data_IF_576307119230
#
_entry.id   IF_576307119230
#
_cell.length_a   1.000
_cell.length_b   1.000
_cell.length_c   1.000
_cell.angle_alpha   90.00
_cell.angle_beta   90.00
_cell.angle_gamma   90.00
#
_symmetry.space_group_name_H-M   'P 1'
#
loop_
_entity.id
_entity.type
_entity.pdbx_description
1 polymer ?
#
# COMPACT_ATOMS: atom_id res chain seq x y z
N UNK A 1 -4.93 9.86 3.08
CA UNK A 1 -3.39 10.17 2.90
C UNK A 1 -3.03 8.91 4.23
N UNK A 2 -3.49 9.20 5.20
CA UNK A 2 -3.25 7.81 6.69
C UNK A 2 -3.45 6.72 6.18
N UNK A 3 -4.60 6.17 5.49
CA UNK A 3 -4.71 4.62 5.34
C UNK A 3 -3.54 3.98 4.17
N UNK A 4 -3.86 4.60 3.03
CA UNK A 4 -2.58 4.54 2.01
C UNK A 4 -1.45 3.96 2.26
N UNK A 5 -0.79 4.61 3.36
CA UNK A 5 0.12 4.25 4.01
C UNK A 5 0.15 2.90 4.69
N UNK A 6 -0.63 2.13 5.00
CA UNK A 6 -0.86 1.41 6.11
C UNK A 6 -1.14 -0.09 4.94
N UNK A 7 -1.42 0.14 4.12
CA UNK A 7 -1.64 -0.82 3.11
C UNK A 7 -0.59 -1.67 2.47
N UNK A 8 0.12 -0.19 1.85
CA UNK A 8 1.91 -0.24 1.13
C UNK A 8 2.61 -0.66 1.88
N UNK A 9 2.43 -0.46 3.38
CA UNK A 9 3.52 -0.24 4.58
C UNK A 9 3.39 -2.29 4.64
N UNK A 10 1.99 -2.63 4.62
CA UNK A 10 1.92 -4.38 5.15
C UNK A 10 2.43 -4.84 3.82
N UNK A 11 2.77 -4.79 2.47
CA UNK A 11 3.00 -5.33 1.20
C UNK A 11 4.62 -5.36 1.25
N UNK A 12 5.39 -4.08 1.79
CA UNK A 12 6.67 -4.05 2.02
C UNK A 12 7.08 -4.76 3.28
N UNK A 13 6.39 -5.23 4.06
CA UNK A 13 6.80 -5.82 4.97
C UNK A 13 7.27 -7.09 4.55
N UNK A 14 6.17 -7.98 4.03
CA UNK A 14 6.68 -9.33 3.26
C UNK A 14 7.45 -8.86 2.43
N UNK A 15 8.08 -8.09 1.40
CA UNK A 15 9.61 -7.78 0.70
C UNK A 15 10.74 -7.81 1.69
N UNK A 16 10.40 -7.18 3.06
CA UNK A 16 11.66 -6.99 3.81
C UNK A 16 11.92 -8.52 4.55
N UNK A 17 10.70 -9.07 5.10
CA UNK A 17 10.94 -10.22 5.79
C UNK A 17 11.23 -11.16 4.68
N UNK A 18 11.32 -11.28 3.27
CA UNK A 18 12.17 -11.92 2.97
C UNK A 18 13.45 -12.28 2.60
N UNK A 19 13.80 -10.54 2.16
CA UNK A 19 15.26 -10.37 2.47
C UNK A 19 16.11 -10.59 3.48
N UNK A 20 15.46 -10.48 4.79
CA UNK A 20 15.69 -10.80 5.87
C UNK A 20 16.01 -12.14 6.57
N UNK A 21 15.56 -13.20 5.90
CA UNK A 21 15.90 -14.64 5.87
C UNK A 21 17.90 -14.63 5.99
N UNK A 22 18.88 -14.14 5.89
CA UNK A 22 20.14 -14.07 5.67
C UNK A 22 20.02 -13.04 7.39
N UNK A 23 19.45 -13.63 8.17
CA UNK A 23 20.37 -14.25 10.10
C UNK A 23 20.99 -12.97 10.64
N UNK A 24 20.74 -11.42 9.93
CA UNK A 24 21.45 -10.60 10.38
C UNK A 24 20.59 -9.83 12.06
N UNK A 25 20.99 -9.91 12.64
CA UNK A 25 20.85 -9.52 13.78
C UNK A 25 21.05 -8.06 14.58
N UNK A 26 20.49 -7.30 13.72
CA UNK A 26 20.88 -5.68 13.51
C UNK A 26 19.84 -4.85 14.18
N UNK A 27 20.55 -3.57 15.02
CA UNK A 27 19.52 -2.63 15.83
C UNK A 27 18.85 -1.86 14.72
N UNK A 28 19.45 -1.42 13.62
CA UNK A 28 19.10 -0.78 12.61
C UNK A 28 17.65 -1.21 11.71
N UNK A 29 17.52 -2.61 11.60
CA UNK A 29 16.62 -3.59 11.33
C UNK A 29 15.37 -3.58 12.60
N UNK A 30 15.78 -3.88 13.68
CA UNK A 30 15.08 -3.66 14.77
C UNK A 30 14.14 -2.40 14.98
N UNK A 31 14.89 -1.18 14.23
CA UNK A 31 14.18 0.27 14.55
C UNK A 31 13.39 -0.04 13.19
N UNK A 32 13.84 -0.71 12.11
CA UNK A 32 12.72 -0.02 10.87
C UNK A 32 11.07 -1.30 11.48
N UNK A 33 11.02 -2.30 12.40
CA UNK A 33 10.26 -2.89 12.58
C UNK A 33 9.75 -2.42 13.65
N UNK A 34 9.88 -1.56 14.56
CA UNK A 34 9.63 -0.85 15.53
C UNK A 34 8.07 0.60 14.60
N UNK A 35 9.32 1.11 13.65
CA UNK A 35 8.49 2.56 12.88
C UNK A 35 7.92 1.84 12.22
N UNK A 36 7.42 0.39 11.80
CA UNK A 36 6.57 0.13 10.94
C UNK A 36 5.59 -0.50 11.69
N UNK A 37 5.56 -1.14 13.19
CA UNK A 37 4.35 -1.05 13.85
C UNK A 37 3.51 -0.10 14.54
N UNK A 38 4.30 0.87 14.86
CA UNK A 38 4.06 2.25 14.98
C UNK A 38 2.94 2.84 13.98
N UNK A 39 3.86 3.13 12.92
CA UNK A 39 2.90 3.78 11.25
C UNK A 39 1.46 2.99 11.51
N UNK A 40 1.79 1.35 11.31
CA UNK A 40 0.48 0.79 11.32
C UNK A 40 -0.59 0.56 12.22
N UNK A 41 -0.24 1.13 13.47
CA UNK A 41 -1.19 1.05 14.34
C UNK A 41 -1.83 2.39 14.38
N UNK A 42 -1.11 3.76 13.46
CA UNK A 42 -1.77 5.35 13.26
C UNK A 42 -1.31 5.73 14.67
N UNK A 43 -0.14 4.97 15.54
CA UNK A 43 0.13 5.99 16.81
C UNK A 43 1.17 6.94 15.97
N UNK A 44 1.39 8.09 16.53
CA UNK A 44 2.40 9.33 16.86
C UNK A 44 3.97 8.09 17.05
N UNK A 45 4.78 8.89 16.12
CA UNK A 45 6.50 7.97 16.19
C UNK A 45 6.73 8.30 17.52
N UNK A 46 6.53 9.56 18.26
CA UNK A 46 6.78 9.90 19.73
C UNK A 46 6.45 8.98 20.62
N UNK A 47 5.71 8.14 20.28
CA UNK A 47 5.32 6.77 21.00
C UNK A 47 6.52 6.06 21.54
N UNK A 48 7.67 5.81 20.76
CA UNK A 48 8.69 4.84 20.48
C UNK A 48 9.75 5.38 21.77
N UNK A 49 10.17 6.52 21.82
CA UNK A 49 11.13 7.00 22.10
C UNK A 49 10.43 7.06 24.09
N UNK A 50 9.35 7.39 24.14
CA UNK A 50 8.57 8.19 25.02
C UNK A 50 8.22 7.13 26.34
N UNK A 51 7.15 5.73 25.82
CA UNK A 51 7.05 4.24 25.85
C UNK A 51 7.53 3.70 25.63
N UNK A 52 7.48 2.76 24.30
CA UNK A 52 7.97 1.31 24.08
C UNK A 52 9.08 1.31 24.29
N UNK A 53 10.52 1.94 24.33
CA UNK A 53 11.20 2.31 24.45
C UNK A 53 11.96 1.88 26.01
N UNK A 54 11.41 2.31 26.74
CA UNK A 54 11.18 2.46 28.31
C UNK A 54 10.71 1.49 29.04
N UNK A 55 9.39 1.06 28.38
CA UNK A 55 8.50 -0.24 28.78
C UNK A 55 9.78 -1.33 28.48
N UNK A 56 10.11 -1.33 27.14
CA UNK A 56 10.89 -2.71 26.83
C UNK A 56 12.13 -3.08 27.69
N UNK A 57 13.12 -1.64 28.06
CA UNK A 57 13.82 -1.76 28.81
C UNK A 57 13.23 -2.02 30.27
N UNK A 58 12.11 -1.50 31.05
CA UNK A 58 11.85 -2.05 31.80
C UNK A 58 11.69 -3.80 32.55
N UNK A 59 10.69 -4.07 31.24
CA UNK A 59 11.08 -5.62 31.26
C UNK A 59 11.94 -6.72 31.31
N UNK A 60 12.82 -5.73 30.12
CA UNK A 60 13.96 -7.16 29.95
C UNK A 60 15.11 -6.77 31.19
N UNK A 61 14.87 -5.47 32.36
CA UNK A 61 15.73 -5.53 33.10
C UNK A 61 14.91 -6.04 34.22
N UNK A 62 13.69 -6.24 34.52
CA UNK A 62 13.38 -7.27 35.46
C UNK A 62 13.36 -8.52 35.37
N UNK A 63 12.91 -9.03 34.06
CA UNK A 63 12.45 -10.41 33.38
C UNK A 63 13.99 -11.08 33.19
N UNK A 64 15.11 -10.56 33.28
CA UNK A 64 16.35 -10.98 32.72
C UNK A 64 17.30 -10.73 33.62
N UNK A 65 17.85 -9.39 32.87
CA UNK A 65 19.05 -8.84 33.79
C UNK A 65 18.99 -7.16 33.42
N UNK A 66 20.01 -6.53 33.35
CA UNK A 66 20.22 -5.30 33.11
C UNK A 66 21.77 -5.11 32.31
N UNK A 67 22.23 -6.22 31.80
CA UNK A 67 23.32 -6.48 30.79
C UNK A 67 22.11 -6.47 29.76
N UNK A 68 21.28 -7.44 29.57
CA UNK A 68 20.38 -7.88 28.54
C UNK A 68 19.62 -6.29 28.56
N UNK A 69 19.13 -5.69 29.23
CA UNK A 69 18.45 -4.28 29.11
C UNK A 69 19.34 -3.38 28.56
N UNK A 70 20.86 -3.29 28.65
CA UNK A 70 21.23 -2.39 28.31
C UNK A 70 21.63 -2.41 26.36
N UNK A 71 21.54 -3.71 25.87
CA UNK A 71 20.94 -4.30 24.53
C UNK A 71 20.29 -3.17 23.71
N UNK A 72 19.28 -3.24 24.07
CA UNK A 72 17.85 -2.38 23.70
C UNK A 72 18.31 -1.06 23.90
N UNK A 73 19.28 -0.12 24.35
CA UNK A 73 19.30 1.34 24.01
C UNK A 73 19.68 1.24 22.92
N UNK A 74 21.01 -0.03 22.02
CA UNK A 74 21.59 0.20 20.78
C UNK A 74 20.67 0.35 19.45
N UNK A 75 19.39 -0.19 20.05
CA UNK A 75 18.38 0.56 19.20
C UNK A 75 17.74 1.81 18.86
N UNK A 76 18.50 2.12 17.48
CA UNK A 76 18.10 3.60 17.31
C UNK A 76 16.33 3.97 17.24
N UNK A 77 15.64 4.71 18.52
CA UNK A 77 14.76 4.04 18.04
C UNK A 77 14.07 6.00 18.68
N UNK A 78 15.27 6.95 18.54
CA UNK A 78 14.92 8.43 19.00
C UNK A 78 13.67 8.55 17.64
N UNK A 79 12.95 10.14 18.50
CA UNK A 79 11.40 10.61 17.40
C UNK A 79 11.86 10.87 15.94
N UNK A 80 13.31 11.35 15.71
CA UNK A 80 13.39 11.62 14.41
C UNK A 80 13.96 10.38 13.57
N UNK A 81 14.73 9.71 14.53
CA UNK A 81 14.94 8.44 13.49
C UNK A 81 13.75 7.83 13.31
N UNK A 82 12.74 7.18 14.38
CA UNK A 82 11.34 7.15 13.51
C UNK A 82 10.44 7.43 12.76
N UNK A 83 10.61 8.95 12.81
CA UNK A 83 9.75 9.74 11.95
C UNK A 83 10.69 9.56 10.20
N UNK A 84 12.01 9.76 10.83
CA UNK A 84 13.05 9.52 9.39
C UNK A 84 12.26 8.02 8.57
N UNK A 85 12.35 7.45 9.10
CA UNK A 85 12.30 5.90 8.87
C UNK A 85 10.87 5.52 8.21
N UNK A 86 9.95 6.17 9.38
CA UNK A 86 8.76 6.47 8.52
C UNK A 86 8.35 6.96 6.98
N UNK A 87 9.36 7.78 7.61
CA UNK A 87 9.10 8.60 6.17
C UNK A 87 9.88 7.65 4.81
N UNK A 88 11.04 7.31 4.97
CA UNK A 88 11.78 6.46 3.96
C UNK A 88 11.00 5.26 3.46
N UNK A 89 10.56 4.36 3.98
CA UNK A 89 9.26 3.48 4.25
C UNK A 89 8.34 4.37 3.21
N UNK A 90 7.43 5.09 3.64
CA UNK A 90 6.45 5.87 2.69
C UNK A 90 7.11 6.57 1.35
N UNK A 91 8.58 6.85 1.28
CA UNK A 91 8.86 7.48 0.46
C UNK A 91 9.71 6.41 -1.05
N UNK A 92 9.90 5.28 -0.16
CA UNK A 92 10.49 4.15 -1.56
C UNK A 92 8.74 3.81 -1.65
N UNK A 93 7.72 3.29 -1.35
CA UNK A 93 6.88 3.13 -1.33
C UNK A 93 6.05 4.26 -2.40
N UNK A 94 6.15 5.49 -2.53
CA UNK A 94 5.98 6.79 -3.09
C UNK A 94 6.97 6.55 -4.48
N UNK A 95 8.14 6.51 -4.13
CA UNK A 95 9.32 6.14 -5.09
C UNK A 95 8.53 4.69 -6.18
N UNK A 96 8.16 3.54 -5.51
CA UNK A 96 7.85 2.62 -6.33
C UNK A 96 6.30 2.89 -7.02
N UNK A 97 5.60 3.98 -6.54
CA UNK A 97 4.61 4.24 -7.57
C UNK A 97 4.78 5.23 -8.27
N UNK A 98 5.62 6.15 -7.79
CA UNK A 98 5.79 7.34 -9.03
C UNK A 98 7.38 7.70 -9.72
N UNK A 99 8.19 6.64 -9.53
CA UNK A 99 9.54 6.95 -10.07
C UNK A 99 9.22 5.84 -11.45
N UNK A 100 8.31 5.57 -11.18
CA UNK A 100 8.03 4.64 -12.63
C UNK A 100 6.93 5.54 -13.59
N UNK A 101 6.78 6.84 -12.93
CA UNK A 101 5.78 7.68 -13.21
C UNK A 101 6.79 8.89 -14.04
N UNK A 102 8.59 8.97 -13.25
CA UNK A 102 9.17 9.78 -13.93
C UNK A 102 10.41 9.23 -13.95
N UNK A 103 10.73 8.71 -14.50
CA UNK A 103 12.38 8.19 -15.38
C UNK A 103 12.11 6.93 -16.23
N UNK A 104 12.48 7.81 -17.45
CA UNK A 104 13.33 6.88 -18.57
C UNK A 104 12.32 5.51 -19.44
N UNK A 105 11.63 5.03 -18.46
CA UNK A 105 10.54 4.32 -19.66
C UNK A 105 9.01 4.70 -19.40
N UNK A 106 8.41 4.94 -21.08
CA UNK A 106 7.09 5.58 -20.71
C UNK A 106 6.28 4.13 -20.76
N UNK A 107 6.33 3.47 -19.41
CA UNK A 107 5.36 2.29 -19.33
C UNK A 107 4.09 2.85 -18.79
N UNK A 108 2.90 2.36 -19.03
CA UNK A 108 2.06 2.89 -18.42
C UNK A 108 1.36 2.03 -17.27
N UNK A 109 1.44 2.30 -15.95
CA UNK A 109 0.78 1.61 -14.84
C UNK A 109 -0.79 1.41 -14.71
N UNK A 110 -0.98 0.23 -13.72
CA UNK A 110 -2.76 -0.08 -13.61
C UNK A 110 -1.95 -0.16 -11.95
N UNK A 111 -3.06 0.91 -11.59
CA UNK A 111 -3.32 0.92 -10.21
C UNK A 111 -4.52 0.44 -9.57
N UNK A 112 -4.71 -0.38 -8.85
CA UNK A 112 -5.76 -0.82 -8.45
C UNK A 112 -6.43 -0.57 -6.36
N UNK A 113 -7.70 0.10 -6.59
CA UNK A 113 -7.74 0.10 -4.73
C UNK A 113 -9.26 -0.27 -4.53
N UNK A 114 -9.40 -0.92 -3.37
CA UNK A 114 -10.35 -1.92 -3.27
C UNK A 114 -10.87 -0.89 -1.76
N UNK A 115 -12.47 -0.83 -2.10
CA UNK A 115 -13.14 0.49 -0.89
C UNK A 115 -14.15 -0.68 -0.53
N UNK A 116 -13.76 -0.76 0.93
CA UNK A 116 -15.30 -1.75 1.48
C UNK A 116 -15.68 -1.32 3.02
N UNK A 117 -16.63 -1.48 3.56
CA UNK A 117 -17.33 -1.77 4.93
C UNK A 117 -16.51 -2.57 6.05
N UNK A 118 -16.08 -2.21 6.74
CA UNK A 118 -15.86 -2.84 8.20
C UNK A 118 -16.00 -2.61 9.16
N UNK A 119 -16.66 -2.34 10.41
CA UNK A 119 -17.19 -2.22 11.32
C UNK A 119 -18.28 -0.92 11.48
N UNK A 120 -18.91 -0.48 10.56
CA UNK A 120 -19.84 0.47 10.33
C UNK A 120 -18.50 1.44 9.72
N UNK A 121 -17.50 1.45 9.34
CA UNK A 121 -16.90 2.30 8.46
C UNK A 121 -15.91 2.04 6.86
N UNK A 122 -16.38 3.09 5.94
CA UNK A 122 -15.95 2.48 4.98
C UNK A 122 -14.17 2.68 5.22
N UNK A 123 -13.30 1.79 4.36
CA UNK A 123 -12.02 1.64 4.86
C UNK A 123 -11.68 1.59 2.58
N UNK A 124 -10.37 2.08 2.39
CA UNK A 124 -9.81 2.26 1.70
C UNK A 124 -8.50 1.49 1.22
N UNK A 125 -8.08 0.57 0.70
CA UNK A 125 -6.92 0.08 0.42
C UNK A 125 -6.11 -0.12 -0.49
N UNK A 126 -5.03 -0.01 -1.27
CA UNK A 126 -4.15 -0.03 -2.06
C UNK A 126 -4.33 -1.85 -2.68
N UNK A 127 -4.74 -2.52 -3.40
CA UNK A 127 -4.78 -3.56 -4.09
C UNK A 127 -3.62 -4.29 -4.79
N UNK A 128 -3.41 -3.21 -5.55
CA UNK A 128 -1.83 -3.77 -6.24
C UNK A 128 -1.56 -2.31 -7.16
N UNK A 129 -0.26 -2.15 -7.42
CA UNK A 129 0.31 -1.42 -8.84
C UNK A 129 0.91 -2.10 -9.75
N UNK A 130 1.15 -1.88 -10.34
CA UNK A 130 1.94 -3.05 -11.57
C UNK A 130 1.83 -2.56 -12.89
N UNK A 131 3.33 -2.25 -13.47
CA UNK A 131 3.63 -2.04 -14.86
C UNK A 131 2.45 -2.71 -15.54
N UNK A 132 2.06 -2.38 -17.09
CA UNK A 132 1.38 -2.76 -18.22
C UNK A 132 2.51 -3.36 -19.06
N UNK A 133 2.90 -4.57 -19.29
CA UNK A 133 3.33 -4.74 -20.32
C UNK A 133 2.95 -4.43 -21.87
N UNK A 134 4.01 -3.72 -22.52
CA UNK A 134 3.19 -3.56 -23.87
C UNK A 134 2.04 -2.33 -24.25
N UNK A 135 0.92 -2.95 -24.54
CA UNK A 135 -0.12 -2.31 -24.89
C UNK A 135 -1.41 -2.43 -23.93
N UNK A 136 -2.12 -0.93 -23.84
CA UNK A 136 -3.16 -1.18 -22.52
C UNK A 136 -4.72 -1.52 -23.17
N UNK A 137 -4.44 -2.71 -23.43
CA UNK A 137 -5.83 -3.42 -24.08
C UNK A 137 -6.77 -3.98 -22.67
N UNK A 138 -7.82 -4.04 -22.88
CA UNK A 138 -9.48 -4.32 -21.58
C UNK A 138 -8.89 -6.25 -21.39
N UNK A 139 -8.14 -6.70 -22.59
CA UNK A 139 -7.91 -8.31 -21.91
C UNK A 139 -6.29 -8.52 -21.34
N UNK A 140 -5.69 -7.43 -21.51
CA UNK A 140 -3.48 -7.34 -21.06
C UNK A 140 -3.75 -6.84 -19.21
N UNK A 141 -5.39 -6.22 -19.32
CA UNK A 141 -5.27 -5.54 -17.91
C UNK A 141 -6.51 -6.09 -17.04
N UNK A 142 -7.20 -6.96 -17.46
CA UNK A 142 -7.92 -8.30 -16.88
C UNK A 142 -6.58 -9.66 -16.52
N UNK A 143 -6.14 -10.14 -17.21
CA UNK A 143 -4.87 -10.90 -17.20
C UNK A 143 -4.28 -10.71 -16.30
N UNK A 144 -3.42 -9.23 -15.88
CA UNK A 144 -2.84 -8.88 -15.45
C UNK A 144 -3.00 -8.62 -13.75
N UNK A 145 -4.72 -8.49 -13.90
CA UNK A 145 -5.98 -8.27 -12.39
C UNK A 145 -6.12 -9.81 -12.02
N UNK A 146 -6.34 -10.73 -12.39
CA UNK A 146 -6.43 -12.32 -12.67
C UNK A 146 -4.84 -12.82 -12.05
N UNK A 147 -3.92 -12.54 -12.28
CA UNK A 147 -2.70 -12.65 -11.76
C UNK A 147 -2.11 -12.51 -10.46
N UNK A 148 -2.10 -11.23 -10.54
CA UNK A 148 -2.17 -10.21 -9.27
C UNK A 148 -2.93 -10.65 -7.97
N UNK A 149 -4.38 -10.92 -8.35
CA UNK A 149 -5.11 -11.28 -7.29
C UNK A 149 -5.50 -12.37 -7.16
N UNK A 150 -4.92 -13.38 -7.78
CA UNK A 150 -4.92 -14.92 -7.91
C UNK A 150 -4.55 -15.31 -6.61
N UNK A 151 -3.76 -15.18 -5.15
CA UNK A 151 -3.48 -15.05 -4.32
C UNK A 151 -3.89 -14.18 -3.00
N UNK A 152 -5.04 -13.67 -3.77
CA UNK A 152 -5.74 -12.61 -2.32
C UNK A 152 -7.46 -13.44 -2.14
N UNK A 153 -7.25 -13.85 -0.72
CA UNK A 153 -8.22 -13.77 -0.31
C UNK A 153 -9.35 -13.36 -0.83
N UNK A 154 -10.03 -12.59 -1.85
CA UNK A 154 -11.30 -11.95 -1.65
C UNK A 154 -12.18 -12.36 -2.51
N UNK A 155 -13.29 -12.51 -2.00
CA UNK A 155 -14.54 -12.83 -2.25
C UNK A 155 -15.43 -12.03 -3.54
N UNK A 156 -15.10 -12.24 -4.46
CA UNK A 156 -15.61 -10.97 -6.25
C UNK A 156 -16.75 -11.08 -6.04
N UNK A 157 -17.80 -11.55 -5.45
CA UNK A 157 -19.42 -11.80 -5.61
C UNK A 157 -19.68 -10.87 -4.71
N UNK A 158 -18.90 -10.54 -4.19
CA UNK A 158 -19.44 -9.24 -2.65
C UNK A 158 -18.92 -7.78 -3.71
N UNK A 159 -18.24 -7.34 -4.95
CA UNK A 159 -17.80 -6.46 -5.53
C UNK A 159 -19.00 -6.00 -6.13
N UNK A 160 -19.62 -4.32 -5.75
CA UNK A 160 -20.30 -4.18 -6.38
C UNK A 160 -20.37 -3.01 -7.10
N UNK A 161 -19.05 -2.88 -7.37
CA UNK A 161 -18.89 -1.41 -8.24
C UNK A 161 -17.66 -1.05 -8.74
N UNK A 162 -17.38 -0.59 -9.98
CA UNK A 162 -15.51 -0.16 -10.21
C UNK A 162 -15.91 0.78 -10.87
N UNK A 163 -14.67 1.74 -10.41
CA UNK A 163 -14.59 2.89 -10.48
C UNK A 163 -13.33 3.47 -11.66
N UNK A 164 -13.64 4.16 -12.81
CA UNK A 164 -12.38 4.47 -13.25
C UNK A 164 -12.29 5.57 -14.36
N UNK A 165 -11.30 6.56 -14.82
CA UNK A 165 -11.31 7.23 -15.81
C UNK A 165 -12.12 7.29 -17.11
N UNK A 166 -12.74 5.95 -17.33
CA UNK A 166 -13.43 5.92 -18.27
C UNK A 166 -12.45 5.56 -19.72
N UNK A 167 -11.48 5.07 -19.65
CA UNK A 167 -10.52 5.05 -20.96
C UNK A 167 -10.90 3.87 -21.71
N UNK A 168 -11.00 4.15 -23.00
CA UNK A 168 -11.73 2.75 -23.99
C UNK A 168 -11.08 1.50 -23.38
N UNK A 169 -9.65 1.32 -23.06
CA UNK A 169 -9.27 0.30 -22.25
C UNK A 169 -9.81 -0.79 -20.90
N UNK A 170 -10.86 0.15 -20.51
CA UNK A 170 -11.59 -0.22 -19.43
C UNK A 170 -13.09 -0.17 -19.79
N UNK A 171 -13.33 0.90 -20.60
CA UNK A 171 -15.14 0.63 -20.65
C UNK A 171 -15.55 0.71 -22.30
N UNK A 172 -14.53 -0.05 -22.58
CA UNK A 172 -14.89 -0.69 -24.24
C UNK A 172 -15.92 -1.39 -24.15
N UNK A 173 -16.70 -1.46 -25.29
CA UNK A 173 -18.35 -2.12 -25.34
C UNK A 173 -18.28 -3.48 -25.88
N UNK A 174 -16.79 -3.95 -26.19
CA UNK A 174 -16.96 -5.33 -26.44
C UNK A 174 -15.59 -5.61 -26.08
N UNK A 175 -14.73 -5.42 -25.77
CA UNK A 175 -13.42 -5.52 -25.05
C UNK A 175 -12.60 -4.41 -23.99
N UNK A 176 -13.38 -4.10 -23.13
CA UNK A 176 -12.93 -3.19 -22.37
C UNK A 176 -13.01 -4.32 -20.73
N UNK A 177 -11.99 -3.84 -19.83
CA UNK A 177 -11.85 -4.73 -18.39
C UNK A 177 -13.20 -4.59 -17.97
N UNK A 178 -13.94 -3.78 -18.14
CA UNK A 178 -15.28 -4.02 -17.51
C UNK A 178 -16.35 -5.24 -17.91
N UNK A 179 -16.36 -5.44 -18.98
CA UNK A 179 -16.86 -6.07 -19.85
C UNK A 179 -16.71 -8.00 -19.33
N UNK A 180 -15.05 -7.69 -18.80
CA UNK A 180 -14.59 -9.38 -19.05
C UNK A 180 -14.99 -9.57 -17.25
N UNK A 181 -14.48 -8.30 -16.85
CA UNK A 181 -14.83 -8.13 -15.00
C UNK A 181 -16.24 -9.00 -14.71
N UNK A 182 -17.37 -8.56 -15.60
CA UNK A 182 -18.85 -9.18 -15.65
C UNK A 182 -18.35 -10.28 -15.54
N UNK A 183 -17.30 -10.95 -16.08
CA UNK A 183 -17.60 -12.64 -15.79
C UNK A 183 -17.09 -13.14 -15.04
N UNK A 184 -16.57 -12.67 -14.03
CA UNK A 184 -16.19 -12.94 -12.71
C UNK A 184 -17.08 -12.67 -11.98
N UNK A 185 -17.67 -11.06 -11.35
CA UNK A 185 -18.39 -10.44 -10.79
C UNK A 185 -19.49 -9.96 -11.63
N UNK A 186 -20.72 -11.17 -11.67
CA UNK A 186 -21.79 -10.77 -12.92
C UNK A 186 -22.35 -9.39 -12.67
N UNK A 187 -22.40 -8.97 -10.89
CA UNK A 187 -23.39 -7.54 -10.24
C UNK A 187 -22.29 -6.52 -10.47
N UNK A 188 -21.82 -6.40 -11.10
CA UNK A 188 -20.64 -5.31 -10.69
C UNK A 188 -21.50 -3.96 -12.02
N UNK A 189 -21.18 -2.89 -11.58
CA UNK A 189 -21.84 -1.83 -12.25
C UNK A 189 -20.46 -1.14 -12.08
N UNK A 190 -20.22 -0.12 -13.42
CA UNK A 190 -18.87 0.88 -13.75
C UNK A 190 -19.56 1.96 -13.30
N UNK A 191 -18.51 2.54 -12.60
CA UNK A 191 -18.96 4.32 -12.59
C UNK A 191 -18.18 5.31 -13.06
N UNK A 192 -18.23 6.31 -13.88
CA UNK A 192 -16.98 7.17 -13.98
C UNK A 192 -16.48 7.84 -12.75
N UNK A 193 -15.18 7.84 -12.51
CA UNK A 193 -14.74 8.71 -11.49
C UNK A 193 -14.82 10.21 -11.33
N UNK A 194 -15.47 10.49 -10.46
CA UNK A 194 -15.78 12.18 -10.23
C UNK A 194 -14.64 13.16 -10.48
N UNK A 195 -13.45 12.67 -9.58
CA UNK A 195 -12.15 13.63 -9.58
C UNK A 195 -12.10 13.53 -11.25
N UNK A 196 -12.32 12.51 -12.32
CA UNK A 196 -11.93 12.71 -13.84
C UNK A 196 -12.94 13.40 -14.36
N UNK A 197 -13.92 13.44 -13.97
CA UNK A 197 -14.97 13.86 -14.95
C UNK A 197 -15.42 15.48 -14.52
N UNK A 198 -14.86 15.77 -12.74
CA UNK A 198 -14.28 17.06 -12.42
C UNK A 198 -13.66 17.87 -13.38
N UNK A 199 -12.23 16.91 -13.53
CA UNK A 199 -11.01 17.64 -14.37
C UNK A 199 -12.09 17.89 -15.42
N UNK A 200 -12.46 17.43 -16.44
CA UNK A 200 -12.55 17.10 -17.59
C UNK A 200 -13.97 18.16 -18.16
N UNK A 201 -14.87 18.58 -17.11
CA UNK A 201 -15.78 20.19 -17.27
C UNK A 201 -14.70 20.89 -16.69
N UNK A 202 -14.08 20.92 -15.59
CA UNK A 202 -13.26 22.48 -15.42
C UNK A 202 -12.30 22.39 -16.95
N UNK A 203 -11.78 21.63 -17.37
CA UNK A 203 -10.91 21.82 -18.63
C UNK A 203 -11.90 22.98 -19.83
N UNK A 204 -13.14 21.91 -20.17
CA UNK A 204 -14.33 22.47 -20.76
C UNK A 204 -14.84 23.79 -20.76
N UNK A 205 -14.74 24.60 -19.29
CA UNK A 205 -15.21 25.70 -18.92
C UNK A 205 -13.86 26.70 -19.25
N UNK A 206 -12.35 26.12 -19.30
CA UNK A 206 -11.30 27.65 -19.39
C UNK A 206 -11.22 27.83 -20.53
N UNK A 207 -12.09 27.15 -21.76
CA UNK A 207 -11.88 27.98 -23.15
C UNK A 207 -13.08 28.78 -23.35
#
# INVERSE_FOLDING_TARGET
MCCLLLSSISRKYETFKINSTSGNKSPTFTSYLVALRVAKESMPHTITENLILPAAIDMVNIMIDAEEANKLKTIPLSNDTISRRINEMSTDVLNQIFDESIDVTNLAQFLCFVRYECDGTIKENMLFCKSIPGHTTGQGLFELFIETTKNENLDWNKCISVYSDGAKAITGKNSGLIVKLKELMPHIEWTHCFLHRHALAAKKNAR
#
